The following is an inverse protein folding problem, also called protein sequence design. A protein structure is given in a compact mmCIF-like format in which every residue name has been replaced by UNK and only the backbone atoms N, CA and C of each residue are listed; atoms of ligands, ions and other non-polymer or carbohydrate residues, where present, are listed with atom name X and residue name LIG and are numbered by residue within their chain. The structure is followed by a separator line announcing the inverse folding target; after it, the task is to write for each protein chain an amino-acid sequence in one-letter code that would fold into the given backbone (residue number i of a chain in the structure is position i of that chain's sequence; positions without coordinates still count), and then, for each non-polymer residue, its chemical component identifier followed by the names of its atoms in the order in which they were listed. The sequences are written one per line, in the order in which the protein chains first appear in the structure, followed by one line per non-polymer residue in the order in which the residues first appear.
data_IF_281079014181
#
_entry.id   IF_281079014181
#
_cell.length_a   1.000
_cell.length_b   1.000
_cell.length_c   1.000
_cell.angle_alpha   90.00
_cell.angle_beta   90.00
_cell.angle_gamma   90.00
#
_symmetry.space_group_name_H-M   'P 1'
#
loop_
_entity.id
_entity.type
_entity.pdbx_description
1 polymer ?
#
# COMPACT_ATOMS: atom_id res chain seq x y z
N UNK A 1 30.68 24.72 -3.96
CA UNK A 1 28.64 24.89 -4.05
C UNK A 1 28.25 23.93 -3.55
N UNK A 2 26.91 23.87 -2.82
CA UNK A 2 26.36 23.07 -2.36
C UNK A 2 24.88 22.98 -3.44
N UNK A 3 24.64 21.61 -3.81
CA UNK A 3 23.19 21.91 -4.50
C UNK A 3 21.95 21.73 -3.49
N UNK A 4 21.21 22.42 -3.59
CA UNK A 4 20.14 22.49 -3.46
C UNK A 4 19.11 22.29 -4.46
N UNK A 5 18.13 21.24 -4.03
CA UNK A 5 16.89 20.94 -5.19
C UNK A 5 15.57 22.03 -4.81
N UNK A 6 14.94 22.57 -5.93
CA UNK A 6 14.04 23.40 -5.60
C UNK A 6 12.92 23.33 -5.19
N UNK A 7 12.75 22.16 -5.15
CA UNK A 7 11.51 21.55 -4.91
C UNK A 7 11.40 20.29 -3.89
N UNK A 8 12.96 20.58 -3.34
CA UNK A 8 12.93 19.32 -1.91
C UNK A 8 11.69 19.07 -0.95
N UNK A 9 11.03 20.39 -0.37
CA UNK A 9 10.19 20.15 -0.15
C UNK A 9 8.37 19.65 -0.56
N UNK A 10 8.46 19.45 -2.13
CA UNK A 10 7.47 18.95 -2.43
C UNK A 10 7.93 17.50 -2.09
N UNK A 11 8.72 17.32 -2.56
CA UNK A 11 9.84 15.74 -2.59
C UNK A 11 9.11 15.36 -1.04
N UNK A 12 9.38 15.77 -0.08
CA UNK A 12 9.12 15.38 1.57
C UNK A 12 7.71 15.50 1.57
N UNK A 13 6.70 15.98 1.22
CA UNK A 13 5.35 15.89 0.89
C UNK A 13 5.19 14.70 0.41
N UNK A 14 5.55 14.43 -0.94
CA UNK A 14 4.90 13.44 -1.67
C UNK A 14 5.79 12.01 -1.23
N UNK A 15 6.53 11.65 -0.59
CA UNK A 15 7.03 10.61 0.34
C UNK A 15 6.16 10.58 1.29
N UNK A 16 6.04 11.47 2.27
CA UNK A 16 5.06 11.90 3.49
C UNK A 16 3.37 10.97 3.00
N UNK A 17 3.02 11.47 1.99
CA UNK A 17 1.80 11.15 1.28
C UNK A 17 1.93 9.46 0.75
N UNK A 18 2.85 9.27 0.31
CA UNK A 18 3.03 7.65 0.42
C UNK A 18 2.92 6.40 1.03
N UNK A 19 3.54 7.36 2.12
CA UNK A 19 3.76 6.45 3.32
C UNK A 19 2.48 6.16 4.39
N UNK A 20 1.83 7.95 4.27
CA UNK A 20 0.52 7.48 4.91
C UNK A 20 -0.37 6.35 4.00
N UNK A 21 -0.51 6.32 2.61
CA UNK A 21 -1.02 5.36 2.09
C UNK A 21 -0.66 4.33 2.22
N UNK A 22 0.61 3.60 2.35
CA UNK A 22 0.97 2.39 2.69
C UNK A 22 0.25 1.76 3.95
N UNK A 23 0.07 2.59 4.71
CA UNK A 23 -0.49 2.53 5.91
C UNK A 23 -2.05 2.29 6.14
N UNK A 24 -2.45 2.83 5.16
CA UNK A 24 -3.78 3.05 4.91
C UNK A 24 -4.20 1.55 4.34
N UNK A 25 -3.63 1.20 3.15
CA UNK A 25 -3.42 0.17 2.60
C UNK A 25 -3.06 -0.92 3.48
N UNK A 26 -2.05 -1.66 4.56
CA UNK A 26 -1.45 -1.69 5.19
C UNK A 26 -2.75 -2.37 6.29
N UNK A 27 -3.12 -1.60 7.15
CA UNK A 27 -4.39 -1.24 7.83
C UNK A 27 -5.64 -1.71 7.23
N UNK A 28 -5.91 -1.51 6.06
CA UNK A 28 -7.27 -2.54 5.13
C UNK A 28 -7.01 -3.34 4.97
N UNK A 29 -5.42 -4.11 4.35
CA UNK A 29 -5.41 -5.62 4.25
C UNK A 29 -5.21 -6.43 5.46
N UNK A 30 -4.90 -5.50 6.98
CA UNK A 30 -5.59 -6.84 8.08
C UNK A 30 -6.44 -6.78 8.63
N UNK A 31 -7.51 -5.75 8.14
CA UNK A 31 -8.77 -6.35 8.51
C UNK A 31 -9.27 -7.11 7.26
N UNK A 32 -9.02 -7.47 6.56
CA UNK A 32 -9.56 -7.89 5.10
C UNK A 32 -8.77 -9.50 5.87
N UNK A 33 -7.87 -9.55 6.38
CA UNK A 33 -7.60 -11.17 6.65
C UNK A 33 -8.26 -11.25 8.39
N UNK A 34 -8.44 -10.09 9.04
CA UNK A 34 -8.98 -10.55 10.58
C UNK A 34 -10.63 -11.25 9.50
N UNK A 35 -11.24 -10.57 8.65
CA UNK A 35 -13.06 -10.88 8.25
C UNK A 35 -12.59 -12.39 7.57
N UNK A 36 -11.80 -12.60 7.24
CA UNK A 36 -11.36 -14.05 6.70
C UNK A 36 -11.33 -14.86 7.31
N UNK A 37 -10.16 -14.58 8.48
CA UNK A 37 -10.73 -15.83 9.79
C UNK A 37 -11.92 -15.81 10.42
N UNK A 38 -12.58 -14.96 10.40
CA UNK A 38 -13.61 -14.99 11.38
C UNK A 38 -14.81 -15.49 10.43
N UNK A 39 -14.54 -15.80 9.24
CA UNK A 39 -15.53 -16.35 7.69
C UNK A 39 -14.73 -18.12 8.20
N UNK A 40 -13.77 -18.61 8.07
CA UNK A 40 -13.33 -19.60 8.63
C UNK A 40 -13.72 -20.12 10.03
N UNK A 41 -13.40 -19.04 10.86
CA UNK A 41 -14.20 -19.90 12.26
C UNK A 41 -15.40 -20.05 11.95
N UNK A 42 -16.54 -19.54 11.46
CA UNK A 42 -18.07 -19.72 11.23
C UNK A 42 -18.10 -20.78 10.40
N UNK A 43 -17.50 -20.96 9.44
CA UNK A 43 -17.48 -22.69 8.30
C UNK A 43 -17.19 -23.57 9.48
N UNK A 44 -16.02 -23.79 10.21
CA UNK A 44 -16.04 -24.54 11.27
C UNK A 44 -17.11 -24.62 12.29
N UNK A 45 -17.31 -23.65 12.64
CA UNK A 45 -18.94 -23.51 13.79
C UNK A 45 -19.90 -24.51 13.02
N UNK A 46 -20.31 -24.22 11.71
CA UNK A 46 -21.33 -24.42 11.07
C UNK A 46 -21.31 -26.17 11.06
N UNK A 47 -19.61 -26.56 10.35
CA UNK A 47 -19.38 -28.26 10.50
C UNK A 47 -19.81 -28.85 11.52
N UNK A 48 -19.32 -28.21 12.90
CA UNK A 48 -19.43 -28.55 13.86
C UNK A 48 -20.86 -28.50 14.09
N UNK A 49 -22.35 -27.74 14.14
CA UNK A 49 -23.34 -28.52 14.21
C UNK A 49 -23.79 -29.33 13.49
N UNK A 50 -23.71 -29.05 12.18
CA UNK A 50 -23.79 -30.02 11.19
C UNK A 50 -23.72 -31.54 11.31
N UNK A 51 -22.10 -31.53 12.05
CA UNK A 51 -21.65 -33.17 12.91
C UNK A 51 -22.51 -33.23 14.08
N UNK A 52 -22.52 -32.94 15.04
CA UNK A 52 -23.71 -32.64 16.27
C UNK A 52 -25.12 -33.30 16.04
N UNK A 53 -25.77 -32.58 14.22
CA UNK A 53 -27.13 -33.43 14.31
C UNK A 53 -27.01 -34.69 13.35
N UNK A 54 -25.49 -34.96 12.51
CA UNK A 54 -25.78 -36.31 12.35
C UNK A 54 -25.10 -37.16 13.27
N UNK A 55 -24.74 -36.76 14.27
CA UNK A 55 -24.66 -38.28 15.48
C UNK A 55 -25.69 -38.67 15.80
N UNK A 56 -26.79 -37.87 16.29
CA UNK A 56 -27.97 -38.35 16.67
C UNK A 56 -28.78 -39.35 16.11
N UNK A 57 -29.14 -40.20 16.32
CA UNK A 57 -29.84 -41.37 15.77
C UNK A 57 -31.36 -41.28 15.41
N UNK A 58 -32.00 -40.55 16.94
CA UNK A 58 -33.21 -40.46 17.14
C UNK A 58 -33.59 -38.84 17.88
N UNK A 59 -34.15 -37.84 17.01
CA UNK A 59 -34.64 -36.44 18.12
C UNK A 59 -35.65 -35.96 17.82
N UNK A 60 -35.92 -35.37 18.69
CA UNK A 60 -37.35 -34.96 19.04
C UNK A 60 -37.56 -33.62 17.96
N UNK A 61 -38.67 -33.58 17.80
CA UNK A 61 -39.30 -32.18 17.01
C UNK A 61 -38.41 -30.87 17.57
N UNK A 62 -38.75 -31.24 18.71
CA UNK A 62 -37.94 -29.62 19.57
C UNK A 62 -36.70 -29.38 19.13
N UNK A 63 -35.79 -30.57 19.21
CA UNK A 63 -34.33 -30.27 18.81
C UNK A 63 -34.05 -30.15 17.08
N UNK A 64 -35.04 -30.54 16.24
CA UNK A 64 -34.89 -30.29 14.90
C UNK A 64 -35.13 -28.83 15.13
N UNK A 65 -35.95 -28.20 15.61
CA UNK A 65 -36.38 -26.91 15.01
C UNK A 65 -35.25 -26.08 15.92
N UNK A 66 -34.71 -26.39 17.03
CA UNK A 66 -33.63 -25.57 17.79
C UNK A 66 -32.48 -25.26 16.69
N UNK A 67 -32.30 -26.73 16.18
CA UNK A 67 -30.92 -26.85 15.10
C UNK A 67 -31.82 -26.41 13.57
N UNK A 68 -32.75 -26.05 13.13
CA UNK A 68 -32.75 -24.89 11.88
C UNK A 68 -32.56 -24.16 12.39
N UNK A 69 -33.18 -23.26 13.59
CA UNK A 69 -32.78 -22.12 14.39
C UNK A 69 -31.61 -21.47 14.17
N UNK A 70 -30.36 -22.40 14.53
CA UNK A 70 -28.97 -21.90 15.02
C UNK A 70 -28.55 -22.39 13.53
N UNK A 71 -28.98 -22.94 12.31
CA UNK A 71 -28.05 -22.69 11.12
C UNK A 71 -28.75 -21.34 10.51
N UNK A 72 -29.87 -20.95 11.06
CA UNK A 72 -30.67 -19.90 9.95
C UNK A 72 -29.77 -18.89 10.19
N UNK A 73 -29.11 -18.56 11.85
CA UNK A 73 -28.86 -17.64 12.74
C UNK A 73 -27.05 -17.81 12.00
N UNK A 74 -26.59 -18.95 11.71
CA UNK A 74 -25.30 -19.26 11.40
C UNK A 74 -25.36 -18.84 9.87
N UNK A 75 -26.28 -19.08 9.20
CA UNK A 75 -26.56 -18.65 7.91
C UNK A 75 -26.45 -17.21 7.75
N UNK A 76 -26.95 -16.00 8.36
CA UNK A 76 -27.65 -14.83 8.20
C UNK A 76 -25.89 -14.44 8.53
N UNK A 77 -25.69 -14.65 9.36
CA UNK A 77 -24.54 -14.43 10.37
C UNK A 77 -23.24 -14.42 9.23
N UNK A 78 -22.96 -15.83 8.26
CA UNK A 78 -21.90 -15.76 7.36
C UNK A 78 -22.15 -14.93 5.96
N UNK A 79 -23.85 -14.24 5.82
CA UNK A 79 -23.72 -13.65 4.52
C UNK A 79 -23.47 -12.65 4.59
N UNK A 80 -23.86 -11.60 6.58
CA UNK A 80 -23.39 -10.76 6.94
C UNK A 80 -21.70 -9.89 6.50
N UNK A 81 -21.33 -11.86 7.06
CA UNK A 81 -19.57 -11.71 6.88
C UNK A 81 -18.73 -11.34 5.44
N UNK A 82 -20.09 -11.81 4.56
CA UNK A 82 -19.45 -12.05 2.95
C UNK A 82 -19.70 -11.17 2.37
N UNK A 83 -20.55 -10.55 2.59
CA UNK A 83 -21.44 -8.87 2.15
C UNK A 83 -20.09 -7.77 2.47
N UNK A 84 -20.04 -7.85 3.90
CA UNK A 84 -18.64 -7.21 4.69
C UNK A 84 -17.40 -7.50 4.15
N UNK A 85 -17.33 -8.86 3.75
CA UNK A 85 -15.65 -9.18 2.87
C UNK A 85 -15.70 -8.45 1.82
N UNK A 86 -17.11 -8.51 1.00
CA UNK A 86 -16.79 -7.93 -0.84
C UNK A 86 -16.75 -6.26 -0.29
N UNK A 87 -17.30 -5.51 0.30
CA UNK A 87 -17.08 -4.25 0.11
C UNK A 87 -15.53 -3.98 1.23
N UNK A 88 -14.63 -4.59 1.93
CA UNK A 88 -14.17 -4.16 2.42
C UNK A 88 -12.65 -4.60 1.27
N UNK A 89 -13.06 -6.02 0.35
CA UNK A 89 -12.27 -6.07 -1.01
C UNK A 89 -12.10 -4.56 -2.03
N UNK A 90 -13.28 -4.26 -2.12
CA UNK A 90 -13.83 -3.25 -3.06
C UNK A 90 -12.74 -2.08 -2.85
N UNK A 91 -12.69 -1.74 -0.76
CA UNK A 91 -12.32 -0.64 -0.19
C UNK A 91 -10.46 -0.72 -0.16
N UNK A 92 -10.05 -2.46 -0.33
CA UNK A 92 -8.26 -2.81 -0.53
C UNK A 92 -8.30 -2.44 -1.85
N UNK A 93 -9.15 -2.79 -3.37
CA UNK A 93 -8.28 -2.38 -3.92
C UNK A 93 -8.84 -1.06 -4.84
N UNK A 94 -9.40 -0.49 -3.88
CA UNK A 94 -9.49 1.43 -4.23
C UNK A 94 -7.90 2.10 -3.83
N UNK A 95 -7.81 1.58 -2.15
CA UNK A 95 -6.28 1.88 -1.44
C UNK A 95 -5.08 1.94 -2.36
N UNK A 96 -4.91 0.45 -2.54
CA UNK A 96 -4.55 -0.31 -3.90
C UNK A 96 -4.14 0.73 -5.18
N UNK A 97 -5.29 1.51 -5.79
CA UNK A 97 -4.82 2.25 -6.66
C UNK A 97 -4.70 3.21 -6.85
N UNK A 98 -5.02 3.99 -4.89
CA UNK A 98 -4.21 5.37 -4.28
C UNK A 98 -3.36 5.26 -4.07
N UNK A 99 -2.45 3.86 -3.60
CA UNK A 99 -0.97 3.53 -3.46
C UNK A 99 -0.02 3.69 -4.41
N UNK A 100 -0.41 3.39 -5.95
CA UNK A 100 -0.48 3.16 -6.80
C UNK A 100 0.23 4.28 -7.69
N UNK A 101 -1.03 4.96 -7.61
CA UNK A 101 -0.70 7.06 -8.06
C UNK A 101 0.18 7.53 -7.41
N UNK A 102 0.43 7.62 -5.98
CA UNK A 102 1.03 7.72 -5.34
C UNK A 102 2.75 7.67 -5.26
N UNK A 103 2.71 6.35 -5.42
CA UNK A 103 4.09 5.89 -5.60
C UNK A 103 4.80 6.37 -6.77
N UNK A 104 3.66 6.33 -8.31
CA UNK A 104 4.20 6.73 -9.72
C UNK A 104 4.75 8.27 -9.42
N UNK A 105 3.90 9.13 -8.54
CA UNK A 105 3.92 10.57 -8.33
C UNK A 105 5.76 10.55 -8.09
N UNK A 106 5.72 9.93 -6.76
CA UNK A 106 6.91 10.26 -5.90
C UNK A 106 8.22 9.96 -6.82
N UNK A 107 7.93 8.62 -7.74
CA UNK A 107 8.93 7.97 -8.26
C UNK A 107 9.19 9.34 -9.60
N UNK A 108 8.78 9.73 -10.12
CA UNK A 108 8.70 10.86 -10.61
C UNK A 108 9.64 11.68 -10.54
N UNK A 109 8.92 12.42 -9.05
CA UNK A 109 9.80 13.22 -8.32
C UNK A 109 11.07 13.62 -7.96
N UNK A 110 11.51 11.60 -8.01
CA UNK A 110 12.71 11.63 -7.63
C UNK A 110 13.76 11.52 -8.84
N UNK A 111 12.90 11.14 -10.30
CA UNK A 111 13.82 10.97 -11.49
C UNK A 111 13.69 12.61 -11.89
N UNK A 112 12.78 13.56 -11.48
CA UNK A 112 13.20 15.47 -11.55
C UNK A 112 14.54 15.07 -11.04
N UNK A 113 14.12 14.80 -9.51
CA UNK A 113 15.60 15.50 -8.62
C UNK A 113 16.59 14.73 -9.42
N UNK A 114 16.87 13.47 -9.76
CA UNK A 114 18.19 13.32 -10.04
C UNK A 114 18.42 14.27 -11.16
N UNK A 115 17.59 14.44 -12.80
CA UNK A 115 17.83 14.83 -13.57
C UNK A 115 18.52 16.59 -13.12
N UNK A 116 17.83 17.11 -12.26
CA UNK A 116 18.16 18.56 -11.74
C UNK A 116 19.75 18.25 -11.33
N UNK A 117 19.67 17.40 -10.48
CA UNK A 117 21.48 16.96 -9.70
C UNK A 117 22.53 16.63 -10.87
N UNK A 118 22.35 16.27 -12.19
CA UNK A 118 22.91 15.97 -12.79
C UNK A 118 23.48 17.34 -13.98
N UNK A 119 21.94 18.18 -14.26
CA UNK A 119 22.39 19.35 -14.79
C UNK A 119 23.43 20.05 -13.80
N UNK A 120 23.06 20.34 -12.77
CA UNK A 120 23.80 20.98 -11.70
C UNK A 120 25.61 20.14 -11.78
N UNK A 121 25.63 19.32 -12.00
CA UNK A 121 26.87 18.36 -11.89
C UNK A 121 27.51 18.86 -13.23
N UNK A 122 26.87 19.35 -14.56
CA UNK A 122 27.20 19.25 -15.63
C UNK A 122 27.74 20.88 -15.51
N UNK A 123 26.99 21.65 -15.13
CA UNK A 123 27.35 23.13 -14.65
C UNK A 123 28.47 23.39 -14.05
N UNK A 124 28.89 22.71 -13.31
CA UNK A 124 29.89 23.38 -12.15
C UNK A 124 31.05 22.34 -13.18
N UNK A 125 31.13 21.12 -13.47
CA UNK A 125 32.31 20.89 -14.25
C UNK A 125 32.90 21.43 -15.91
N UNK A 126 31.49 22.33 -16.14
CA UNK A 126 31.84 23.42 -16.91
C UNK A 126 32.48 24.75 -16.30
N UNK A 127 32.04 24.88 -15.77
CA UNK A 127 32.86 26.12 -14.53
C UNK A 127 34.56 25.82 -14.31
N UNK A 128 34.17 24.78 -13.72
CA UNK A 128 35.72 24.32 -13.66
C UNK A 128 36.58 24.33 -14.69
N UNK A 129 36.47 23.62 -15.99
CA UNK A 129 36.83 23.66 -17.16
C UNK A 129 36.83 25.00 -17.83
N UNK A 130 36.40 25.89 -17.86
CA UNK A 130 36.51 27.64 -18.38
C UNK A 130 37.68 28.09 -16.97
N UNK A 131 37.69 27.54 -16.04
CA UNK A 131 38.49 28.89 -14.97
C UNK A 131 39.81 27.59 -15.05
N UNK A 132 40.26 26.57 -15.64
CA UNK A 132 41.72 25.54 -15.83
C UNK A 132 41.90 26.31 -17.32
N UNK A 133 40.83 26.44 -18.27
CA UNK A 133 41.14 27.09 -19.37
C UNK A 133 41.66 28.52 -19.61
N UNK A 134 41.62 29.37 -18.59
CA UNK A 134 41.82 30.33 -18.15
C UNK A 134 43.15 30.66 -17.68
N UNK A 135 43.43 29.56 -16.61
CA UNK A 135 44.36 29.31 -16.09
C UNK A 135 45.88 29.57 -16.98
N UNK A 136 45.22 28.71 -17.64
CA UNK A 136 46.73 28.10 -19.26
C UNK A 136 46.79 29.12 -19.97
N UNK A 137 46.20 29.69 -20.09
CA UNK A 137 46.24 31.13 -21.04
C UNK A 137 47.20 32.30 -20.39
N UNK A 138 46.36 32.55 -19.01
CA UNK A 138 46.95 33.28 -18.03
C UNK A 138 48.84 32.47 -18.18
N UNK A 139 48.58 31.59 -17.78
CA UNK A 139 50.50 30.77 -18.01
C UNK A 139 51.39 30.65 -19.20
N UNK A 140 50.53 30.85 -20.36
CA UNK A 140 50.74 31.02 -21.52
C UNK A 140 51.77 32.10 -22.04
N UNK A 141 50.47 33.34 -21.74
CA UNK A 141 50.63 34.48 -22.37
C UNK A 141 51.92 35.68 -21.12
N UNK A 142 52.01 34.33 -19.76
CA UNK A 142 53.24 34.97 -18.76
C UNK A 142 54.92 34.55 -19.12
N UNK A 143 54.51 33.40 -20.48
CA UNK A 143 56.14 33.00 -20.75
C UNK A 143 56.77 33.65 -21.60
N UNK A 144 55.68 33.84 -23.11
CA UNK A 144 56.06 34.53 -24.11
C UNK A 144 56.41 36.09 -23.58
#
# INVERSE_FOLDING_TARGET
MKFTFSFQKVLDVKEKEQEIAKQEYGTTKLRQLELAEQIEGLELVKENVFRQYNDVDRKTVKEILEFQQEIDHVSHRMKQLEDQSQRIQLEVEQKHQVLIKKNQESKMWNIWKTKSMEAFQKQLDLSEQAMLDEMAVLRYTRRT
#
